data_IF_681577542061
#
_entry.id   IF_681577542061
#
_cell.length_a   1.000
_cell.length_b   1.000
_cell.length_c   1.000
_cell.angle_alpha   90.00
_cell.angle_beta   90.00
_cell.angle_gamma   90.00
#
_symmetry.space_group_name_H-M   'P 1'
#
loop_
_entity.id
_entity.type
_entity.pdbx_description
1 polymer ?
#
# COMPACT_ATOMS: atom_id res chain seq x y z
N UNK A 1 27.85 -12.78 1.52
CA UNK A 1 27.25 -12.58 2.30
C UNK A 1 25.82 -12.27 2.21
N UNK A 2 25.27 -13.12 2.91
CA UNK A 2 23.97 -13.09 3.31
C UNK A 2 23.22 -11.90 3.20
N UNK A 3 22.33 -10.91 2.59
CA UNK A 3 22.04 -9.70 3.44
C UNK A 3 20.54 -10.22 4.24
N UNK A 4 20.84 -9.37 5.22
CA UNK A 4 19.82 -9.08 6.37
C UNK A 4 18.87 -8.08 5.77
N UNK A 5 17.70 -8.93 4.94
CA UNK A 5 16.56 -7.91 4.49
C UNK A 5 15.80 -7.30 5.27
N UNK A 6 15.48 -7.82 6.47
CA UNK A 6 14.87 -7.10 7.69
C UNK A 6 15.46 -6.46 7.92
N UNK A 7 16.93 -6.24 8.59
CA UNK A 7 18.01 -5.30 9.00
C UNK A 7 17.68 -4.10 8.18
N UNK A 8 17.76 -4.14 7.23
CA UNK A 8 18.23 -3.13 5.76
C UNK A 8 16.58 -2.34 5.97
N UNK A 9 15.30 -3.07 5.94
CA UNK A 9 14.09 -2.37 5.39
C UNK A 9 13.79 -1.54 6.68
N UNK A 10 14.28 -2.54 8.05
CA UNK A 10 14.05 -1.40 9.24
C UNK A 10 14.46 0.21 9.07
N UNK A 11 15.89 -0.09 8.83
CA UNK A 11 16.76 0.79 8.61
C UNK A 11 16.02 1.87 7.28
N UNK A 12 15.81 1.35 6.43
CA UNK A 12 15.35 2.37 5.42
C UNK A 12 14.43 2.61 5.89
N UNK A 13 13.09 1.91 6.70
CA UNK A 13 11.55 2.58 7.31
C UNK A 13 12.14 3.61 8.27
N UNK A 14 13.07 3.26 8.90
CA UNK A 14 13.65 4.45 10.13
C UNK A 14 14.23 5.54 9.81
N UNK A 15 15.10 5.97 8.87
CA UNK A 15 15.47 6.70 7.70
C UNK A 15 14.22 7.44 6.89
N UNK A 16 12.86 7.00 6.40
CA UNK A 16 12.08 7.35 5.42
C UNK A 16 10.57 8.10 6.71
N UNK A 17 10.82 7.59 7.95
CA UNK A 17 9.99 8.13 8.78
C UNK A 17 10.08 9.70 9.36
N UNK A 18 11.98 10.17 9.22
CA UNK A 18 12.26 11.46 9.78
C UNK A 18 11.71 12.61 8.40
N UNK A 19 11.68 11.80 7.23
CA UNK A 19 11.63 13.08 6.56
C UNK A 19 10.32 13.03 5.51
N UNK A 20 9.14 12.15 5.29
CA UNK A 20 8.50 12.25 4.71
C UNK A 20 6.47 12.95 4.98
N UNK A 21 6.77 13.51 5.79
CA UNK A 21 5.70 14.01 6.32
C UNK A 21 6.23 15.28 7.39
N UNK A 22 6.61 16.14 6.35
CA UNK A 22 7.04 17.31 7.31
C UNK A 22 5.67 18.41 7.24
N UNK A 23 5.91 18.61 8.48
CA UNK A 23 4.30 19.43 8.95
C UNK A 23 3.91 20.99 8.36
N UNK A 24 5.17 21.46 7.67
CA UNK A 24 5.85 22.63 7.33
C UNK A 24 4.91 22.51 5.20
N UNK A 25 5.85 21.27 5.11
CA UNK A 25 4.76 20.91 4.01
C UNK A 25 3.63 20.53 3.63
N UNK A 26 3.17 20.09 4.51
CA UNK A 26 1.35 19.21 4.71
C UNK A 26 0.72 20.45 4.79
N UNK A 27 1.04 21.97 5.52
CA UNK A 27 0.60 22.94 5.81
C UNK A 27 0.25 23.60 4.53
N UNK A 28 1.33 23.60 3.85
CA UNK A 28 1.70 24.22 2.48
C UNK A 28 0.84 23.90 1.34
N UNK A 29 0.86 22.46 1.75
CA UNK A 29 -0.37 21.96 0.46
C UNK A 29 -1.48 21.55 1.15
N UNK A 30 -2.00 22.69 2.22
CA UNK A 30 -3.46 22.69 3.06
C UNK A 30 -4.00 21.82 3.09
N UNK A 31 -3.17 20.84 4.31
CA UNK A 31 -3.35 19.57 4.60
C UNK A 31 -3.99 19.77 6.27
N UNK A 32 -4.99 19.74 6.88
CA UNK A 32 -5.62 20.19 8.00
C UNK A 32 -5.12 19.27 9.05
N UNK A 33 -3.96 19.54 9.95
CA UNK A 33 -2.95 18.71 10.18
C UNK A 33 -3.82 18.80 11.79
N UNK A 34 -4.25 19.32 12.27
CA UNK A 34 -5.38 19.70 13.59
C UNK A 34 -6.61 18.69 13.46
N UNK A 35 -6.94 19.15 12.25
CA UNK A 35 -8.36 18.17 12.04
C UNK A 35 -8.40 16.88 12.93
N UNK A 36 -9.61 16.32 12.87
CA UNK A 36 -9.90 14.96 13.55
C UNK A 36 -10.75 14.69 12.34
N UNK A 37 -11.00 13.33 11.55
CA UNK A 37 -12.18 12.92 10.78
C UNK A 37 -12.87 13.14 11.79
N UNK A 38 -14.43 12.74 11.59
CA UNK A 38 -15.24 12.94 12.11
C UNK A 38 -16.34 11.15 11.40
N UNK A 39 -17.34 10.89 11.67
CA UNK A 39 -17.86 9.77 11.21
C UNK A 39 -18.72 10.39 9.76
N UNK A 40 -18.88 11.53 9.13
CA UNK A 40 -19.40 12.12 8.47
C UNK A 40 -18.17 12.23 7.25
N UNK A 41 -17.48 12.48 8.28
CA UNK A 41 -15.83 12.15 6.91
C UNK A 41 -15.85 10.74 6.54
N UNK A 42 -15.53 10.36 7.69
CA UNK A 42 -15.54 8.94 6.76
C UNK A 42 -16.87 8.20 6.08
N UNK A 43 -17.87 8.66 6.09
CA UNK A 43 -18.82 7.65 5.66
C UNK A 43 -18.88 8.65 4.07
N UNK A 44 -18.42 10.39 3.86
CA UNK A 44 -18.17 10.71 2.46
C UNK A 44 -17.08 10.11 1.56
N UNK A 45 -15.85 9.96 2.59
CA UNK A 45 -14.74 9.14 1.57
C UNK A 45 -14.86 7.96 1.47
N UNK A 46 -15.85 7.19 2.67
CA UNK A 46 -16.23 5.54 1.79
C UNK A 46 -17.14 5.66 0.43
N UNK A 47 -18.14 6.22 0.30
CA UNK A 47 -18.91 6.86 -1.05
C UNK A 47 -18.27 7.19 -1.84
N UNK A 48 -17.27 7.97 -2.02
CA UNK A 48 -16.72 8.32 -2.81
C UNK A 48 -15.21 7.52 -3.51
N UNK A 49 -14.55 7.21 -2.69
CA UNK A 49 -14.00 5.98 -2.55
C UNK A 49 -14.56 4.54 -3.26
N UNK A 50 -15.91 4.59 -3.22
CA UNK A 50 -16.92 2.85 -3.54
C UNK A 50 -16.27 1.88 -2.93
N UNK A 51 -15.74 2.32 -1.54
CA UNK A 51 -15.47 1.53 -0.34
C UNK A 51 -16.16 1.11 0.96
N UNK A 52 -15.24 0.23 2.12
CA UNK A 52 -15.98 0.16 3.42
C UNK A 52 -14.41 -0.06 4.13
N UNK A 53 -14.52 1.00 5.06
CA UNK A 53 -13.20 0.70 5.54
C UNK A 53 -13.22 -0.27 6.71
N UNK A 54 -12.37 -0.97 6.75
CA UNK A 54 -11.86 -1.95 7.55
C UNK A 54 -11.97 -1.38 8.98
N UNK A 55 -12.53 -2.16 10.07
CA UNK A 55 -13.43 -1.38 11.29
C UNK A 55 -12.41 -1.17 11.96
N UNK A 56 -11.20 -1.94 12.59
CA UNK A 56 -9.99 -1.77 13.01
C UNK A 56 -9.09 -0.38 12.36
N UNK A 57 -9.00 0.24 11.31
CA UNK A 57 -8.73 1.51 10.46
C UNK A 57 -9.24 2.37 11.25
N UNK A 58 -10.65 1.65 10.54
CA UNK A 58 -12.32 3.29 10.82
C UNK A 58 -12.25 3.75 11.91
N UNK A 59 -11.97 2.92 12.77
CA UNK A 59 -11.46 3.53 14.31
C UNK A 59 -10.39 4.17 14.98
N UNK A 60 -8.95 3.76 14.38
CA UNK A 60 -8.18 4.47 14.23
C UNK A 60 -8.17 5.64 13.32
N UNK A 61 -8.48 6.11 12.41
CA UNK A 61 -8.89 7.34 11.61
C UNK A 61 -9.52 7.86 12.71
N UNK A 62 -10.68 7.55 13.37
CA UNK A 62 -11.64 8.49 14.66
C UNK A 62 -10.97 9.06 15.47
N UNK A 63 -10.04 8.29 16.41
CA UNK A 63 -8.86 8.25 17.04
C UNK A 63 -7.58 9.13 17.13
N UNK A 64 -7.48 9.00 16.28
CA UNK A 64 -6.17 9.90 15.36
C UNK A 64 -6.04 11.43 15.08
N UNK A 65 -6.24 12.39 15.95
CA UNK A 65 -6.25 13.51 16.03
C UNK A 65 -4.66 14.40 15.12
N UNK A 66 -3.32 13.70 15.29
CA UNK A 66 -2.81 14.56 14.77
C UNK A 66 -1.53 13.13 13.75
N UNK A 67 -1.30 13.56 12.72
CA UNK A 67 -0.50 12.82 11.80
C UNK A 67 0.51 12.41 12.72
N UNK A 68 0.50 10.95 12.56
CA UNK A 68 1.56 9.44 13.12
C UNK A 68 2.42 9.47 11.48
N UNK A 69 4.14 9.91 12.14
CA UNK A 69 5.13 10.15 11.26
C UNK A 69 5.14 8.68 10.19
N UNK A 70 5.01 9.04 9.17
CA UNK A 70 5.54 8.31 8.06
C UNK A 70 4.08 7.09 7.84
N UNK A 71 2.98 7.45 7.55
CA UNK A 71 1.63 6.66 7.66
C UNK A 71 0.90 7.48 6.89
N UNK A 72 0.35 7.21 5.46
CA UNK A 72 -0.20 7.90 4.48
C UNK A 72 -1.68 8.46 5.07
N UNK A 73 -1.61 9.40 5.04
CA UNK A 73 -3.29 9.93 5.79
C UNK A 73 -4.49 10.25 4.70
N UNK A 74 -5.85 9.42 5.36
CA UNK A 74 -7.04 10.13 4.87
C UNK A 74 -6.70 11.70 4.61
N UNK A 75 -7.75 12.20 3.73
CA UNK A 75 -7.78 13.65 3.62
C UNK A 75 -8.67 14.08 2.52
N UNK A 76 -8.98 15.09 2.89
CA UNK A 76 -9.92 15.50 1.54
C UNK A 76 -9.17 16.64 0.60
N UNK A 77 -8.08 16.40 -0.47
CA UNK A 77 -7.46 17.30 -1.16
C UNK A 77 -8.10 17.50 -2.21
N UNK A 78 -7.39 18.30 -3.05
CA UNK A 78 -8.68 19.54 -4.18
C UNK A 78 -8.99 18.39 -4.99
N UNK A 79 -8.58 17.25 -5.53
CA UNK A 79 -9.30 16.15 -6.23
C UNK A 79 -10.18 15.19 -5.81
N UNK A 80 -10.35 15.10 -4.01
CA UNK A 80 -11.57 14.22 -3.26
C UNK A 80 -10.73 13.84 -2.28
N UNK A 81 -11.38 13.07 -1.55
CA UNK A 81 -10.78 12.00 -0.73
C UNK A 81 -9.64 10.52 -1.27
N UNK A 82 -8.80 11.07 -0.45
CA UNK A 82 -7.36 10.17 -0.88
C UNK A 82 -6.52 9.70 0.27
N UNK A 83 -5.32 9.12 0.46
CA UNK A 83 -4.27 9.23 0.82
C UNK A 83 -2.92 9.99 1.16
N UNK A 84 -2.73 11.45 1.43
CA UNK A 84 -1.80 12.10 1.47
C UNK A 84 -0.34 11.24 1.90
N UNK A 85 0.51 11.54 0.82
CA UNK A 85 1.62 11.11 0.72
C UNK A 85 1.66 9.81 -0.25
N UNK A 86 0.42 9.16 -0.45
CA UNK A 86 0.13 8.06 -1.48
C UNK A 86 0.35 8.61 -3.04
N UNK A 87 1.44 7.56 -3.65
CA UNK A 87 1.61 8.11 -5.03
C UNK A 87 1.44 7.00 -5.90
N UNK A 88 0.74 5.83 -5.42
CA UNK A 88 0.84 4.18 -5.72
C UNK A 88 -0.49 3.83 -5.95
N UNK A 89 -1.17 4.01 -5.16
CA UNK A 89 -2.89 3.46 -5.12
C UNK A 89 -3.11 3.81 -6.63
N UNK A 90 -3.92 2.76 -6.93
CA UNK A 90 -4.27 2.32 -8.11
C UNK A 90 -6.20 2.77 -7.86
N UNK A 91 -6.67 3.97 -7.70
CA UNK A 91 -7.90 4.11 -7.25
C UNK A 91 -8.72 3.42 -8.19
N UNK A 92 -8.14 3.55 -9.22
CA UNK A 92 -9.48 2.61 -10.28
C UNK A 92 -9.43 1.23 -9.99
N UNK A 93 -9.06 0.90 -9.29
CA UNK A 93 -9.22 -0.77 -8.76
C UNK A 93 -9.58 -1.25 -7.88
N UNK A 94 -9.56 0.38 -6.95
CA UNK A 94 -9.84 -0.04 -5.36
C UNK A 94 -10.60 -0.75 -4.53
N UNK A 95 -11.98 -0.62 -5.67
CA UNK A 95 -13.62 -1.35 -5.64
C UNK A 95 -13.07 -3.01 -5.83
N UNK A 96 -11.92 -3.15 -6.77
CA UNK A 96 -11.90 -4.75 -6.88
C UNK A 96 -11.19 -5.69 -5.69
N UNK A 97 -11.62 -6.82 -5.69
CA UNK A 97 -10.98 -7.80 -4.56
C UNK A 97 -9.39 -8.02 -4.52
N UNK A 98 -8.56 -7.79 -3.72
CA UNK A 98 -7.71 -8.26 -3.37
C UNK A 98 -6.52 -9.37 -4.16
N UNK A 99 -6.20 -9.66 -4.81
CA UNK A 99 -5.44 -10.68 -5.35
C UNK A 99 -4.68 -11.59 -4.58
N UNK A 100 -4.80 -12.78 -4.25
CA UNK A 100 -3.91 -13.51 -3.43
C UNK A 100 -2.91 -13.93 -4.33
N UNK A 101 -1.34 -13.60 -4.22
CA UNK A 101 -0.17 -13.93 -5.11
C UNK A 101 -0.52 -15.50 -5.71
N UNK A 102 -0.83 -16.59 -4.91
CA UNK A 102 -0.90 -18.00 -5.58
C UNK A 102 -2.45 -17.57 -6.83
N UNK A 103 -2.94 -16.78 -7.19
CA UNK A 103 -3.84 -16.46 -7.99
C UNK A 103 -3.40 -16.10 -9.58
N UNK A 104 -1.99 -15.00 -9.45
CA UNK A 104 -1.50 -14.85 -10.69
C UNK A 104 -0.01 -15.76 -10.93
N UNK A 105 0.96 -16.05 -9.83
CA UNK A 105 1.65 -16.65 -10.00
C UNK A 105 2.19 -17.28 -11.21
N UNK A 106 1.15 -18.22 -11.56
CA UNK A 106 1.46 -19.30 -12.78
C UNK A 106 1.04 -18.23 -14.08
N UNK A 107 0.18 -17.35 -14.34
CA UNK A 107 0.10 -16.77 -15.34
C UNK A 107 1.22 -15.45 -15.55
N UNK A 108 2.12 -14.98 -14.39
CA UNK A 108 3.00 -14.66 -14.83
C UNK A 108 4.07 -14.98 -14.64
N UNK A 109 4.87 -16.28 -14.37
CA UNK A 109 5.65 -17.53 -14.80
C UNK A 109 5.31 -17.58 -16.51
N UNK A 110 4.14 -17.89 -16.99
CA UNK A 110 3.50 -17.85 -18.65
C UNK A 110 4.22 -16.51 -19.49
N UNK A 111 3.94 -15.50 -18.75
CA UNK A 111 4.14 -14.32 -19.23
C UNK A 111 5.40 -14.51 -19.68
N UNK A 112 6.29 -14.18 -17.82
CA UNK A 112 8.01 -14.21 -18.43
C UNK A 112 8.44 -15.41 -19.03
N UNK A 113 7.83 -16.18 -19.52
CA UNK A 113 8.48 -17.19 -20.60
C UNK A 113 8.09 -16.82 -22.15
N UNK A 114 7.29 -15.88 -22.05
CA UNK A 114 6.97 -14.88 -23.48
C UNK A 114 7.52 -13.48 -24.03
N UNK A 115 8.46 -13.61 -22.81
CA UNK A 115 9.16 -12.53 -23.10
C UNK A 115 9.84 -12.14 -24.85
N UNK A 116 9.68 -11.46 -25.81
CA UNK A 116 10.12 -11.72 -27.03
C UNK A 116 11.50 -10.90 -27.00
N UNK A 117 12.50 -11.16 -27.97
CA UNK A 117 14.10 -10.84 -28.39
C UNK A 117 13.60 -9.52 -28.04
N UNK A 118 14.61 -8.19 -27.13
CA UNK A 118 14.42 -7.06 -27.22
C UNK A 118 15.01 -6.41 -28.64
N UNK A 119 15.13 -7.06 -29.56
CA UNK A 119 15.14 -6.52 -31.15
C UNK A 119 14.26 -6.44 -31.81
N UNK A 120 12.83 -7.12 -31.44
CA UNK A 120 11.47 -7.15 -31.78
C UNK A 120 11.05 -5.84 -31.11
N UNK A 121 11.18 -4.73 -31.51
CA UNK A 121 10.46 -3.45 -30.85
C UNK A 121 9.50 -3.59 -30.54
N UNK A 122 8.40 -4.06 -31.29
CA UNK A 122 6.53 -4.01 -31.97
C UNK A 122 6.34 -5.16 -30.33
N UNK A 123 6.37 -6.18 -30.63
CA UNK A 123 6.14 -7.34 -29.78
C UNK A 123 6.87 -6.70 -28.42
N UNK A 124 7.68 -6.70 -28.04
CA UNK A 124 8.41 -6.15 -26.46
C UNK A 124 7.59 -4.84 -26.03
N UNK A 125 7.25 -3.60 -26.63
CA UNK A 125 6.15 -2.75 -26.43
C UNK A 125 4.93 -3.37 -26.06
N UNK A 126 4.51 -4.62 -26.70
CA UNK A 126 3.03 -4.89 -26.27
C UNK A 126 2.99 -6.06 -25.07
N UNK A 127 4.37 -6.63 -24.93
CA UNK A 127 4.43 -7.51 -23.86
C UNK A 127 5.03 -6.72 -22.75
N UNK A 128 5.74 -5.62 -22.21
CA UNK A 128 5.82 -4.39 -21.73
C UNK A 128 4.57 -4.18 -21.27
N UNK A 129 3.88 -3.68 -21.82
CA UNK A 129 2.41 -3.15 -21.82
C UNK A 129 1.63 -4.22 -20.53
N UNK A 130 1.66 -5.56 -21.45
CA UNK A 130 0.97 -6.44 -20.73
C UNK A 130 1.40 -6.39 -19.20
N UNK A 131 2.67 -6.86 -19.07
CA UNK A 131 3.75 -7.01 -17.81
C UNK A 131 2.76 -5.75 -17.12
N UNK A 132 3.04 -4.40 -17.67
CA UNK A 132 2.51 -3.68 -16.25
C UNK A 132 1.15 -3.56 -16.01
N UNK A 133 0.11 -3.49 -16.77
CA UNK A 133 -1.18 -4.16 -16.88
C UNK A 133 -1.53 -4.75 -15.66
N UNK A 134 -0.88 -6.47 -15.28
CA UNK A 134 -0.73 -7.02 -14.61
C UNK A 134 -0.37 -6.70 -13.13
N UNK A 135 1.40 -5.78 -13.32
CA UNK A 135 1.69 -5.70 -12.02
C UNK A 135 0.81 -4.59 -11.15
N UNK A 136 -0.07 -3.80 -12.13
CA UNK A 136 -1.16 -2.91 -11.57
C UNK A 136 -2.31 -3.73 -10.59
N UNK A 137 -2.34 -4.24 -11.28
CA UNK A 137 -3.72 -5.35 -10.91
C UNK A 137 -3.53 -6.26 -9.75
N UNK A 138 -2.08 -6.12 -9.47
CA UNK A 138 -1.21 -7.21 -7.73
C UNK A 138 -1.68 -6.48 -6.53
N UNK A 139 -2.14 -5.24 -6.83
CA UNK A 139 -2.58 -4.02 -5.99
C UNK A 139 -3.83 -3.90 -5.56
N UNK A 140 -4.64 -4.55 -6.54
CA UNK A 140 -6.17 -3.65 -6.42
C UNK A 140 -6.68 -4.13 -5.26
N UNK A 141 -7.86 -2.87 -4.90
CA UNK A 141 -8.57 -3.40 -3.60
C UNK A 141 -7.47 -3.34 -2.47
N UNK A 142 -6.38 -2.32 -2.79
CA UNK A 142 -5.24 -2.08 -1.44
C UNK A 142 -4.88 -0.93 -1.64
N UNK A 143 -4.84 -0.65 -0.56
CA UNK A 143 -3.83 1.00 -0.50
C UNK A 143 -2.46 0.76 0.22
N UNK A 144 -1.75 2.16 -0.51
CA UNK A 144 -0.19 2.44 0.07
C UNK A 144 -0.59 3.10 1.62
N UNK A 145 -0.49 2.08 2.36
CA UNK A 145 -0.28 2.77 4.11
C UNK A 145 0.67 3.46 4.48
N UNK A 146 2.20 2.77 4.33
CA UNK A 146 3.20 3.41 4.46
C UNK A 146 4.29 3.26 3.63
N UNK A 147 4.96 4.08 3.43
CA UNK A 147 6.11 3.97 2.58
C UNK A 147 7.44 3.63 3.11
N UNK A 148 8.04 2.35 2.60
CA UNK A 148 9.04 1.81 3.57
C UNK A 148 10.86 2.81 2.91
N UNK A 149 10.87 3.10 2.11
CA UNK A 149 12.05 3.48 0.57
C UNK A 149 12.05 2.36 0.08
N UNK A 150 13.19 2.92 -0.78
CA UNK A 150 13.78 2.02 -2.21
C UNK A 150 12.52 0.89 -2.45
N UNK A 151 11.30 1.59 -2.89
CA UNK A 151 10.66 0.77 -3.40
C UNK A 151 9.92 -0.44 -2.62
N UNK A 152 10.14 -0.57 -1.30
CA UNK A 152 9.25 -1.40 -0.55
C UNK A 152 8.20 -0.71 0.37
N UNK A 153 6.88 -1.12 0.42
CA UNK A 153 5.90 -0.72 1.23
C UNK A 153 4.68 -1.45 1.42
N UNK A 154 3.89 -1.17 2.65
CA UNK A 154 3.17 -1.65 3.23
C UNK A 154 1.73 -1.54 3.02
N UNK A 155 0.85 -1.69 2.42
CA UNK A 155 -0.31 -2.37 1.96
C UNK A 155 -1.15 -2.86 3.39
N UNK A 156 -2.42 -2.04 3.28
CA UNK A 156 -4.13 -2.95 3.68
C UNK A 156 -4.57 -3.08 2.77
N UNK A 157 -5.11 -4.23 2.98
CA UNK A 157 -6.27 -4.28 1.90
C UNK A 157 -7.73 -4.17 2.94
N UNK A 158 -8.19 -3.25 1.79
CA UNK A 158 -9.44 -2.67 1.60
C UNK A 158 -10.80 -3.53 1.07
N UNK A 159 -10.76 -4.05 -0.05
CA UNK A 159 -11.39 -4.73 -0.57
C UNK A 159 -11.27 -6.26 -0.86
N UNK A 160 -12.15 -7.60 -0.78
CA UNK A 160 -12.36 -9.03 -0.93
C UNK A 160 -11.61 -9.41 0.32
N UNK A 161 -11.80 -10.77 0.73
CA UNK A 161 -11.81 -11.82 1.16
C UNK A 161 -10.56 -11.40 2.10
N UNK A 162 -9.32 -10.79 2.04
CA UNK A 162 -8.17 -10.20 2.46
C UNK A 162 -8.45 -8.95 3.47
N UNK A 163 -9.55 -8.41 3.26
CA UNK A 163 -9.79 -6.99 3.99
C UNK A 163 -9.66 -6.76 5.30
N UNK A 164 -8.88 -6.36 5.77
CA UNK A 164 -8.57 -5.63 7.00
C UNK A 164 -6.84 -6.04 6.98
N UNK A 165 -6.38 -7.02 6.29
CA UNK A 165 -5.27 -7.49 6.54
C UNK A 165 -3.86 -6.88 6.02
N UNK A 166 -3.08 -6.71 6.51
CA UNK A 166 -1.59 -6.19 6.62
C UNK A 166 -0.78 -6.97 5.13
N UNK A 167 -0.21 -6.39 4.38
CA UNK A 167 0.62 -7.01 3.63
C UNK A 167 2.02 -5.59 3.45
N UNK A 168 2.53 -6.74 2.96
CA UNK A 168 4.06 -6.08 2.41
C UNK A 168 4.30 -5.85 0.79
N UNK A 169 4.45 -5.14 0.21
CA UNK A 169 4.93 -4.98 -1.04
C UNK A 169 6.65 -4.65 -1.14
N UNK A 170 7.15 -5.60 -1.89
CA UNK A 170 8.42 -6.35 -1.89
C UNK A 170 9.29 -5.78 -3.74
N UNK A 171 7.81 -5.82 -4.21
CA UNK A 171 8.33 -5.95 -5.43
C UNK A 171 9.48 -5.84 -6.43
N UNK A 172 9.73 -4.52 -5.59
CA UNK A 172 11.32 -3.48 -5.93
C UNK A 172 12.34 -4.28 -6.00
N UNK A 173 12.50 -5.63 -4.83
CA UNK A 173 13.41 -6.07 -5.19
C UNK A 173 13.39 -7.74 -4.79
N UNK A 174 12.25 -8.37 -4.66
CA UNK A 174 12.01 -9.82 -4.43
C UNK A 174 11.28 -10.44 -5.56
N UNK A 175 10.47 -9.29 -5.97
CA UNK A 175 9.56 -9.28 -7.23
C UNK A 175 7.85 -10.28 -5.92
N UNK A 176 7.90 -9.42 -4.54
CA UNK A 176 6.86 -10.45 -4.24
C UNK A 176 6.07 -9.19 -3.37
N UNK A 177 4.62 -9.68 -3.61
CA UNK A 177 3.83 -9.31 -2.50
C UNK A 177 3.48 -10.41 -1.39
N UNK A 178 3.61 -9.83 -0.18
CA UNK A 178 3.92 -11.00 1.00
C UNK A 178 2.52 -10.67 2.01
N UNK A 179 1.66 -11.61 2.53
CA UNK A 179 0.85 -11.16 3.39
C UNK A 179 2.41 -11.01 4.85
N UNK A 180 1.43 -9.76 5.83
CA UNK A 180 2.34 -9.92 7.21
C UNK A 180 1.76 -10.52 8.24
N UNK A 181 2.64 -11.96 8.60
CA UNK A 181 1.95 -13.23 9.45
C UNK A 181 2.93 -12.98 10.41
N UNK A 182 1.99 -13.47 11.48
CA UNK A 182 2.45 -13.73 13.41
C UNK A 182 1.53 -14.70 13.88
N UNK A 183 2.94 -15.95 14.00
CA UNK A 183 2.54 -17.10 15.00
C UNK A 183 1.62 -17.82 13.78
N UNK A 184 1.54 -17.63 12.16
CA UNK A 184 1.17 -18.37 10.85
C UNK A 184 -0.09 -17.55 10.56
N UNK A 185 -0.96 -16.97 11.77
CA UNK A 185 -1.97 -15.88 11.07
C UNK A 185 -1.34 -14.64 10.09
N UNK A 186 -2.60 -14.17 9.47
CA UNK A 186 -2.83 -13.03 8.97
C UNK A 186 -2.61 -11.53 10.19
N UNK A 187 -1.69 -10.48 9.98
CA UNK A 187 -1.64 -9.52 10.77
C UNK A 187 -2.35 -8.50 10.26
N UNK A 188 -3.46 -8.00 10.71
CA UNK A 188 -4.48 -7.06 11.14
C UNK A 188 -3.81 -5.39 11.33
N UNK A 189 -4.58 -4.50 10.88
CA UNK A 189 -4.33 -3.25 10.95
C UNK A 189 -3.88 -2.77 12.27
N UNK A 190 -4.78 -3.19 13.56
CA UNK A 190 -5.10 -2.72 14.69
C UNK A 190 -3.24 -3.33 15.59
N UNK A 191 -2.93 -4.72 15.04
CA UNK A 191 -1.92 -4.85 15.84
C UNK A 191 -0.91 -4.47 14.54
N UNK A 192 -0.59 -4.26 13.77
CA UNK A 192 0.52 -3.78 12.88
C UNK A 192 0.87 -2.57 13.68
N UNK A 193 0.12 -1.51 13.89
CA UNK A 193 0.13 -0.29 15.06
C UNK A 193 0.66 -0.45 16.42
N UNK A 194 0.03 -1.44 16.98
CA UNK A 194 0.70 -1.85 18.10
C UNK A 194 1.71 -2.33 18.17
N UNK A 195 2.28 -3.05 17.44
CA UNK A 195 4.41 -3.14 17.33
C UNK A 195 4.83 -2.14 16.24
N UNK A 196 4.41 -1.08 16.45
CA UNK A 196 5.16 0.23 15.77
C UNK A 196 5.23 0.15 14.34
N UNK A 197 4.54 -0.72 13.99
CA UNK A 197 4.18 -0.92 12.58
C UNK A 197 5.54 -1.07 12.05
N UNK A 198 6.64 -2.00 12.45
CA UNK A 198 7.82 -2.98 11.92
C UNK A 198 8.00 -3.78 11.78
N UNK A 199 6.62 -4.73 11.57
CA UNK A 199 6.74 -6.23 10.93
C UNK A 199 7.00 -5.83 9.56
N UNK A 200 7.51 -7.07 10.00
CA UNK A 200 7.83 -7.65 8.09
C UNK A 200 7.65 -9.07 7.73
N UNK A 201 7.77 -9.64 6.61
CA UNK A 201 7.26 -11.04 6.20
C UNK A 201 8.40 -11.69 7.00
N UNK A 202 9.35 -11.50 6.80
CA UNK A 202 10.81 -12.41 7.28
C UNK A 202 10.76 -12.28 8.81
#
# INVERSE_FOLDING_TARGET
>A
MKIDWRAEYLCLLDGHRSGFLDPDVMRRDGFPLERRLTETDLREAEGELGITFPSEYREHLLRQGNPERGLNRLWRGPQGWGWYGDTRTNYDLLTQPFPHPDTYRAADDDLGEREPPREDTEAWEEWDHECGVREERKTAGAVYIQEGGCGFATLLVVTGPHRGEMWFDGRATCDQILPLRRAGRPVSFAEWVERGRKLTPW
#
